data_IF_853273690410
#
_entry.id   IF_853273690410
#
_cell.length_a   1.000
_cell.length_b   1.000
_cell.length_c   1.000
_cell.angle_alpha   90.00
_cell.angle_beta   90.00
_cell.angle_gamma   90.00
#
_symmetry.space_group_name_H-M   'P 1'
#
loop_
_entity.id
_entity.type
_entity.pdbx_description
1 polymer ?
#
# COMPACT_ATOMS: atom_id res chain seq x y z
N UNK A 1 -64.19 27.01 23.33
CA UNK A 1 -63.23 27.11 24.51
C UNK A 1 -62.16 27.48 24.16
N UNK A 2 -61.02 28.67 24.12
CA UNK A 2 -59.84 29.21 23.63
C UNK A 2 -59.11 28.26 23.11
N UNK A 3 -58.53 28.61 22.11
CA UNK A 3 -57.02 27.99 21.32
C UNK A 3 -56.21 29.13 21.90
N UNK A 4 -55.33 29.31 22.50
CA UNK A 4 -53.83 30.33 22.40
C UNK A 4 -52.99 30.25 21.43
N UNK A 5 -52.44 31.07 20.82
CA UNK A 5 -51.78 31.41 19.60
C UNK A 5 -50.60 31.72 20.16
N UNK A 6 -49.39 30.77 19.62
CA UNK A 6 -47.90 31.03 20.17
C UNK A 6 -47.80 31.70 18.98
N UNK A 7 -46.82 33.31 18.96
CA UNK A 7 -46.90 34.06 17.80
C UNK A 7 -45.39 33.47 17.69
N UNK A 8 -44.56 32.50 16.81
CA UNK A 8 -43.17 32.13 16.64
C UNK A 8 -42.80 33.88 15.99
N UNK A 9 -42.18 34.69 16.72
CA UNK A 9 -40.91 35.78 16.32
C UNK A 9 -39.83 35.21 15.80
N UNK A 10 -40.09 34.77 14.09
CA UNK A 10 -38.77 34.27 13.63
C UNK A 10 -37.75 36.18 13.47
N UNK A 11 -36.72 36.24 14.01
CA UNK A 11 -35.40 37.21 13.55
C UNK A 11 -34.81 36.72 12.65
N UNK A 12 -34.89 37.35 11.42
CA UNK A 12 -33.84 37.56 10.13
C UNK A 12 -32.17 37.29 11.06
N UNK A 13 -31.45 35.99 11.21
CA UNK A 13 -30.11 36.28 11.10
C UNK A 13 -30.18 36.89 10.18
N UNK A 14 -29.91 37.86 9.31
CA UNK A 14 -28.82 38.62 8.35
C UNK A 14 -27.32 38.01 8.74
N UNK A 15 -27.08 36.39 8.43
CA UNK A 15 -25.77 36.50 8.21
C UNK A 15 -25.10 37.21 6.80
N UNK A 16 -24.77 37.99 7.24
CA UNK A 16 -23.63 39.00 6.54
C UNK A 16 -22.32 38.09 6.15
N UNK A 17 -22.42 37.59 4.93
CA UNK A 17 -21.19 36.54 3.88
C UNK A 17 -20.16 37.17 3.82
N UNK A 18 -19.30 37.53 3.93
CA UNK A 18 -17.73 38.30 4.24
C UNK A 18 -17.83 38.60 2.57
N UNK A 19 -18.38 40.28 2.60
CA UNK A 19 -17.97 40.36 1.23
C UNK A 19 -16.53 40.73 0.74
N UNK A 20 -15.95 40.19 1.10
CA UNK A 20 -14.11 39.71 0.40
C UNK A 20 -14.47 39.48 -1.22
N UNK A 21 -13.63 39.80 -1.99
CA UNK A 21 -13.81 39.88 -3.31
C UNK A 21 -13.35 38.22 -3.30
N UNK A 22 -13.68 37.20 -3.72
CA UNK A 22 -12.39 35.91 -4.16
C UNK A 22 -11.88 36.95 -5.30
N UNK A 23 -11.55 37.51 -5.78
CA UNK A 23 -10.92 37.65 -6.99
C UNK A 23 -9.80 38.80 -6.39
N UNK A 24 -9.29 38.38 -5.59
CA UNK A 24 -8.44 39.04 -4.87
C UNK A 24 -7.12 37.80 -4.06
N UNK A 25 -7.58 36.72 -4.32
CA UNK A 25 -6.77 35.67 -4.02
C UNK A 25 -5.52 35.76 -5.32
N UNK A 26 -4.33 35.70 -4.70
CA UNK A 26 -3.04 35.40 -5.95
C UNK A 26 -3.29 34.09 -6.52
N UNK A 27 -3.92 33.40 -7.86
CA UNK A 27 -3.64 32.47 -8.25
C UNK A 27 -2.53 31.37 -7.53
N UNK A 28 -3.08 30.21 -7.27
CA UNK A 28 -2.26 29.23 -6.64
C UNK A 28 -1.08 28.50 -7.54
N UNK A 29 -1.64 28.67 -9.01
CA UNK A 29 -0.08 28.51 -9.54
C UNK A 29 0.86 29.35 -9.71
N UNK A 30 0.61 30.52 -9.61
CA UNK A 30 1.71 31.75 -9.36
C UNK A 30 1.95 32.28 -7.81
N UNK A 31 1.56 31.52 -7.33
CA UNK A 31 2.16 31.52 -6.01
C UNK A 31 3.92 30.78 -5.72
N UNK A 32 4.72 31.54 -5.54
CA UNK A 32 6.71 31.14 -5.39
C UNK A 32 5.71 30.05 -3.91
N UNK A 33 6.73 28.79 -4.15
CA UNK A 33 6.74 27.34 -3.45
C UNK A 33 7.21 27.78 -2.23
N UNK A 34 6.63 27.98 -1.25
CA UNK A 34 7.43 28.43 0.15
C UNK A 34 9.01 27.34 0.23
N UNK A 35 9.38 27.66 0.64
CA UNK A 35 10.56 26.48 1.32
C UNK A 35 10.04 26.32 2.22
N UNK A 36 9.99 24.82 2.42
CA UNK A 36 9.27 23.69 3.09
C UNK A 36 10.51 23.53 3.95
N UNK A 37 10.51 24.33 5.22
CA UNK A 37 11.25 23.45 6.38
C UNK A 37 10.46 22.28 7.56
N UNK A 38 10.99 21.39 7.04
CA UNK A 38 9.80 20.16 7.67
C UNK A 38 10.66 19.92 8.95
N UNK A 39 10.67 20.30 9.60
CA UNK A 39 11.28 20.08 10.83
C UNK A 39 10.17 18.57 11.67
N UNK A 40 11.27 17.58 11.60
CA UNK A 40 10.31 16.24 12.17
C UNK A 40 11.29 16.06 13.33
N UNK A 41 10.51 15.32 13.93
CA UNK A 41 11.02 14.75 15.87
C UNK A 41 11.48 13.92 15.56
N UNK A 42 13.05 13.86 16.57
CA UNK A 42 13.87 12.88 16.52
C UNK A 42 13.61 11.89 16.85
N UNK A 43 13.64 11.23 15.97
CA UNK A 43 13.84 9.55 16.52
C UNK A 43 14.83 9.17 17.27
N UNK A 44 14.36 8.30 18.21
CA UNK A 44 15.40 7.75 19.29
C UNK A 44 15.39 6.51 19.04
N UNK A 45 16.64 5.75 19.61
CA UNK A 45 16.49 3.97 19.04
C UNK A 45 17.32 3.43 20.47
N UNK A 46 16.80 2.30 20.46
CA UNK A 46 17.72 1.22 20.97
C UNK A 46 17.39 -0.29 20.55
N UNK A 47 17.91 -1.14 21.33
CA UNK A 47 18.52 -2.52 21.09
C UNK A 47 17.83 -3.29 22.46
N UNK A 48 16.82 -4.23 22.64
CA UNK A 48 16.34 -4.98 23.68
C UNK A 48 17.95 -6.66 23.82
N UNK A 49 18.10 -7.11 24.91
CA UNK A 49 18.92 -7.72 24.99
C UNK A 49 18.61 -9.00 23.73
N UNK A 50 17.52 -9.67 23.69
CA UNK A 50 17.06 -10.53 22.35
C UNK A 50 17.18 -10.45 21.07
N UNK A 51 17.58 -8.65 20.73
CA UNK A 51 17.76 -8.51 19.17
C UNK A 51 16.52 -7.70 18.54
N UNK A 52 15.41 -7.03 19.74
CA UNK A 52 14.39 -6.58 19.38
C UNK A 52 14.81 -4.92 19.23
N UNK A 53 14.60 -3.91 18.10
CA UNK A 53 14.94 -2.90 17.80
C UNK A 53 13.66 -2.40 17.87
N UNK A 54 14.20 -1.05 18.73
CA UNK A 54 12.91 -0.36 18.87
C UNK A 54 13.46 1.24 18.18
N UNK A 55 12.91 1.69 17.68
CA UNK A 55 12.78 3.76 17.45
C UNK A 55 11.30 4.40 18.54
N UNK A 56 11.77 5.12 18.88
CA UNK A 56 10.83 5.91 19.66
C UNK A 56 10.91 7.30 19.50
N UNK A 57 10.08 7.81 19.36
CA UNK A 57 9.47 9.47 19.83
C UNK A 57 8.46 9.72 21.01
N UNK A 58 8.82 10.50 21.57
CA UNK A 58 8.15 11.05 23.10
C UNK A 58 7.39 12.11 22.27
N UNK A 59 5.65 12.26 22.86
CA UNK A 59 4.83 12.78 22.42
C UNK A 59 3.91 13.17 23.37
N UNK A 60 3.94 14.17 23.91
CA UNK A 60 3.00 14.47 24.94
C UNK A 60 1.49 14.90 24.95
N UNK A 61 1.32 15.49 23.21
CA UNK A 61 0.01 15.91 23.17
C UNK A 61 -1.46 15.46 23.32
N UNK A 62 -1.44 13.68 23.51
CA UNK A 62 -2.59 13.21 23.76
C UNK A 62 -1.76 12.35 24.62
N UNK A 63 -2.99 11.88 25.74
CA UNK A 63 -2.62 10.56 26.83
C UNK A 63 -2.53 9.19 26.54
N UNK A 64 -2.28 9.23 25.18
CA UNK A 64 -2.06 7.74 24.02
C UNK A 64 -0.56 7.43 24.09
N UNK A 65 -0.84 6.14 23.65
CA UNK A 65 0.59 5.16 22.82
C UNK A 65 0.28 4.68 21.96
N UNK A 66 0.75 4.73 20.98
CA UNK A 66 0.96 3.79 19.76
C UNK A 66 2.24 3.23 19.15
N UNK A 67 2.32 2.00 18.92
CA UNK A 67 2.92 1.28 18.33
C UNK A 67 2.77 0.40 17.05
N UNK A 68 4.17 0.52 16.17
CA UNK A 68 3.99 -0.55 15.06
C UNK A 68 4.76 -1.33 15.34
N UNK A 69 4.58 -2.75 14.91
CA UNK A 69 5.47 -3.42 14.91
C UNK A 69 5.56 -4.23 13.38
N UNK A 70 6.85 -4.27 12.81
CA UNK A 70 7.25 -4.62 11.32
C UNK A 70 8.05 -6.18 11.55
N UNK A 71 7.63 -6.78 10.61
CA UNK A 71 8.71 -8.42 10.77
C UNK A 71 8.78 -8.55 9.34
N UNK A 72 10.30 -8.61 8.93
CA UNK A 72 10.92 -8.90 7.49
C UNK A 72 10.31 -10.42 6.97
N UNK A 73 9.11 -10.67 7.00
CA UNK A 73 8.42 -11.77 6.20
C UNK A 73 6.87 -11.62 5.97
N UNK A 74 6.66 -11.51 4.53
CA UNK A 74 5.34 -11.65 4.24
C UNK A 74 5.12 -12.47 3.43
N UNK A 75 4.19 -12.88 2.16
CA UNK A 75 4.08 -13.48 1.20
C UNK A 75 4.62 -14.05 0.57
N UNK A 76 6.20 -13.59 0.15
CA UNK A 76 7.30 -13.81 0.00
C UNK A 76 7.86 -15.64 0.33
N UNK A 77 7.44 -15.09 1.70
CA UNK A 77 8.05 -16.45 2.38
C UNK A 77 6.91 -17.79 2.54
N UNK A 78 5.94 -17.20 1.72
CA UNK A 78 4.49 -18.48 1.67
C UNK A 78 5.06 -19.55 0.74
N UNK A 79 4.89 -20.76 1.17
CA UNK A 79 5.21 -22.17 0.73
C UNK A 79 4.60 -22.48 -0.60
N UNK A 80 5.14 -22.95 -1.92
CA UNK A 80 4.67 -23.48 -2.67
C UNK A 80 3.34 -24.08 -2.58
N UNK A 81 2.35 -23.51 -3.61
CA UNK A 81 0.72 -24.25 -2.78
C UNK A 81 0.22 -24.04 -1.92
N UNK A 82 0.70 -22.93 -0.96
CA UNK A 82 0.46 -22.62 0.31
C UNK A 82 0.06 -20.76 0.47
N UNK A 83 -0.32 -20.07 -0.59
CA UNK A 83 -0.08 -19.05 -1.17
C UNK A 83 -1.51 -18.28 -0.30
N UNK A 84 -1.10 -17.41 0.80
CA UNK A 84 -1.93 -16.75 1.82
C UNK A 84 -1.92 -16.90 3.32
N UNK A 85 -0.75 -17.77 3.35
CA UNK A 85 -0.49 -18.27 4.86
C UNK A 85 0.19 -16.99 5.83
N UNK A 86 1.13 -16.44 5.26
CA UNK A 86 1.33 -15.03 6.03
C UNK A 86 0.04 -14.13 6.20
N UNK A 87 -0.94 -14.11 5.09
CA UNK A 87 -1.92 -13.36 5.37
C UNK A 87 -2.91 -14.10 6.52
N UNK A 88 -3.03 -15.13 6.36
CA UNK A 88 -4.21 -15.97 7.38
C UNK A 88 -3.53 -15.83 8.69
N UNK A 89 -2.18 -16.16 8.57
CA UNK A 89 -1.65 -16.24 10.12
C UNK A 89 -1.39 -14.85 10.74
N UNK A 90 -1.18 -13.66 10.21
CA UNK A 90 -1.74 -12.25 10.76
C UNK A 90 -3.16 -12.11 11.24
N UNK A 91 -4.37 -12.38 10.67
CA UNK A 91 -5.41 -12.27 10.61
C UNK A 91 -5.65 -13.07 11.96
N UNK A 92 -5.14 -14.49 12.28
CA UNK A 92 -5.35 -15.36 13.11
C UNK A 92 -4.72 -15.24 14.50
N UNK A 93 -3.53 -14.13 14.71
CA UNK A 93 -2.82 -13.36 15.87
C UNK A 93 -3.98 -12.55 16.34
N UNK A 94 -4.68 -11.76 15.72
CA UNK A 94 -5.74 -10.92 16.31
C UNK A 94 -7.08 -11.45 16.89
N UNK A 95 -7.84 -12.61 15.67
CA UNK A 95 -8.85 -13.05 15.69
C UNK A 95 -9.51 -14.56 16.57
N UNK A 96 -7.90 -15.13 16.73
CA UNK A 96 -7.88 -16.60 17.15
C UNK A 96 -7.80 -16.54 18.51
N UNK A 97 -7.72 -15.78 19.33
CA UNK A 97 -7.74 -15.68 20.85
C UNK A 97 -5.81 -15.71 20.92
N UNK A 98 -5.54 -16.22 22.66
CA UNK A 98 -4.04 -16.14 22.99
C UNK A 98 -4.33 -17.26 24.00
N UNK A 99 -3.52 -18.02 24.12
CA UNK A 99 -3.04 -19.44 24.90
C UNK A 99 -4.29 -19.32 26.73
N UNK A 100 -4.13 -18.05 26.84
CA UNK A 100 -5.22 -17.25 28.07
C UNK A 100 -6.44 -17.32 27.56
N UNK A 101 -6.55 -16.67 26.91
CA UNK A 101 -7.94 -16.11 26.25
C UNK A 101 -8.33 -16.54 24.86
N UNK A 102 -9.83 -17.06 25.07
CA UNK A 102 -10.71 -17.30 23.80
C UNK A 102 -10.60 -16.01 22.80
N UNK A 103 -11.18 -15.84 21.72
CA UNK A 103 -11.02 -14.60 21.03
C UNK A 103 -12.18 -13.99 21.45
N UNK A 104 -13.25 -14.30 21.99
CA UNK A 104 -14.32 -13.48 22.58
C UNK A 104 -13.66 -12.90 23.87
N UNK A 105 -13.53 -13.64 24.75
CA UNK A 105 -12.76 -12.56 26.03
C UNK A 105 -11.48 -11.78 25.84
N UNK A 106 -10.56 -11.82 24.40
CA UNK A 106 -9.52 -10.98 24.28
C UNK A 106 -10.43 -9.64 23.27
N UNK A 107 -11.29 -10.04 22.58
CA UNK A 107 -12.29 -9.05 22.02
C UNK A 107 -12.49 -7.97 23.59
N UNK A 108 -13.66 -8.89 23.84
CA UNK A 108 -14.32 -8.00 25.44
C UNK A 108 -13.11 -7.29 25.95
N UNK A 109 -12.11 -7.69 26.02
CA UNK A 109 -10.98 -7.43 27.31
C UNK A 109 -10.21 -5.74 26.64
N UNK A 110 -10.03 -5.74 24.83
CA UNK A 110 -9.35 -4.82 24.43
C UNK A 110 -10.49 -3.65 24.07
N UNK A 111 -11.98 -3.97 23.75
CA UNK A 111 -12.92 -3.01 23.79
C UNK A 111 -13.40 -2.45 25.34
N UNK A 112 -13.38 -3.53 25.81
CA UNK A 112 -12.99 -2.72 28.10
C UNK A 112 -12.14 -1.25 27.68
N UNK A 113 -10.68 -1.52 27.15
CA UNK A 113 -9.73 -1.00 27.54
C UNK A 113 -9.88 0.32 25.98
N UNK A 114 -10.73 0.31 24.87
CA UNK A 114 -11.02 0.84 24.15
C UNK A 114 -9.77 0.60 23.28
N UNK A 115 -8.63 -0.39 23.20
CA UNK A 115 -7.55 -0.33 22.56
C UNK A 115 -8.16 -0.57 21.12
N UNK A 116 -6.92 -0.19 20.30
CA UNK A 116 -7.11 -0.75 18.73
C UNK A 116 -5.60 -1.50 18.72
N UNK A 117 -6.29 -3.06 18.12
CA UNK A 117 -5.08 -4.02 18.03
C UNK A 117 -5.07 -4.58 16.51
N UNK A 118 -4.42 -4.51 15.72
CA UNK A 118 -4.67 -4.86 14.28
C UNK A 118 -3.03 -5.82 13.92
N UNK A 119 -3.64 -7.33 13.17
CA UNK A 119 -2.48 -7.45 12.58
C UNK A 119 -2.21 -7.15 11.13
N UNK A 120 -2.04 -7.27 9.95
CA UNK A 120 -1.48 -7.54 8.38
C UNK A 120 -0.18 -8.57 8.08
N UNK A 121 -0.18 -8.48 7.14
CA UNK A 121 0.89 -8.86 6.28
C UNK A 121 0.90 -8.23 4.52
N UNK A 122 1.66 -8.14 4.45
CA UNK A 122 1.89 -7.63 2.73
C UNK A 122 2.91 -8.72 2.08
N UNK A 123 3.42 -8.18 0.69
CA UNK A 123 4.15 -9.03 -0.35
C UNK A 123 5.25 -9.24 0.81
N UNK A 124 6.29 -7.94 1.23
CA UNK A 124 7.65 -8.17 2.00
C UNK A 124 7.27 -8.61 3.39
N UNK A 125 6.54 -7.93 4.38
CA UNK A 125 6.45 -7.81 5.19
C UNK A 125 5.29 -8.27 6.22
N UNK A 126 4.69 -9.05 7.28
CA UNK A 126 3.74 -8.68 8.04
C UNK A 126 4.23 -7.64 9.76
N UNK A 127 3.02 -7.80 9.75
CA UNK A 127 2.86 -6.31 11.19
C UNK A 127 1.95 -6.33 11.96
N UNK A 128 2.14 -5.58 13.15
CA UNK A 128 0.71 -5.12 14.10
C UNK A 128 1.10 -3.70 14.32
N UNK A 129 -0.08 -3.11 14.66
CA UNK A 129 -0.67 -2.18 15.30
C UNK A 129 -1.24 -2.23 16.67
N UNK A 130 -0.75 -1.39 17.13
CA UNK A 130 -1.52 -0.74 18.80
C UNK A 130 -2.24 0.48 18.67
N UNK A 131 -3.06 1.01 19.11
CA UNK A 131 -3.47 2.28 19.44
C UNK A 131 -3.78 2.07 21.02
N UNK A 132 -3.69 2.70 21.99
CA UNK A 132 -4.18 1.98 23.32
C UNK A 132 -4.62 3.74 24.29
N UNK A 133 -4.89 4.16 25.56
CA UNK A 133 -4.24 5.07 26.36
C UNK A 133 -3.20 4.83 26.82
N UNK A 134 -2.21 5.84 27.69
CA UNK A 134 -1.22 5.47 28.42
C UNK A 134 -1.48 4.71 29.45
N UNK A 135 -2.54 4.59 30.47
CA UNK A 135 -2.80 4.54 31.44
C UNK A 135 -2.94 2.59 31.30
N UNK A 136 -3.81 2.25 30.05
CA UNK A 136 -3.80 0.93 29.51
C UNK A 136 -2.40 0.34 29.26
N UNK A 137 -1.27 0.82 28.35
CA UNK A 137 -0.60 0.70 27.85
C UNK A 137 0.56 -0.41 27.96
N UNK A 138 0.59 -0.83 29.78
CA UNK A 138 1.07 -1.80 30.17
C UNK A 138 0.28 -3.17 30.09
N UNK A 139 -1.02 -2.90 29.69
CA UNK A 139 -1.94 -4.12 29.84
C UNK A 139 -2.09 -4.72 28.75
N UNK A 140 -2.22 -3.57 27.08
CA UNK A 140 -2.35 -3.85 26.23
C UNK A 140 -1.06 -4.12 25.67
N UNK A 141 0.28 -3.92 25.99
CA UNK A 141 1.30 -4.19 25.21
C UNK A 141 1.80 -5.43 25.69
N UNK A 142 1.31 -5.93 26.86
CA UNK A 142 1.39 -7.35 27.47
C UNK A 142 0.43 -8.30 26.47
N UNK A 143 -0.71 -8.08 26.20
CA UNK A 143 -1.72 -8.96 25.49
C UNK A 143 -1.26 -8.78 23.90
N UNK A 144 -0.46 -7.58 23.35
CA UNK A 144 -0.53 -8.15 22.19
C UNK A 144 1.05 -8.74 22.26
N UNK A 145 2.12 -8.68 23.15
CA UNK A 145 3.06 -9.78 23.37
C UNK A 145 2.74 -11.22 23.36
N UNK A 146 1.18 -11.29 23.83
CA UNK A 146 0.80 -12.89 23.79
C UNK A 146 0.79 -13.63 22.73
N UNK A 147 -0.28 -12.37 21.94
CA UNK A 147 -0.85 -12.51 20.76
C UNK A 147 0.24 -12.96 19.52
N UNK A 148 1.49 -12.72 19.94
CA UNK A 148 2.60 -12.83 18.89
C UNK A 148 3.11 -13.86 19.33
N UNK A 149 3.63 -14.75 20.48
CA UNK A 149 4.39 -15.65 20.99
C UNK A 149 3.41 -16.88 21.50
N UNK A 150 2.19 -16.52 21.87
CA UNK A 150 1.44 -17.53 22.35
C UNK A 150 0.11 -17.38 21.82
N UNK A 151 -0.19 -17.45 20.28
CA UNK A 151 -0.93 -17.85 19.43
C UNK A 151 -2.41 -18.32 19.45
N UNK A 152 -3.22 -19.03 19.96
CA UNK A 152 -4.41 -20.13 19.93
C UNK A 152 -4.31 -20.74 19.04
N UNK A 153 -4.73 -20.31 17.55
CA UNK A 153 -4.88 -21.08 16.81
C UNK A 153 -6.34 -22.21 17.08
N UNK A 154 -6.91 -21.48 17.38
CA UNK A 154 -7.90 -22.55 17.95
C UNK A 154 -8.87 -23.17 16.68
N UNK A 155 -9.28 -24.63 16.43
CA UNK A 155 -9.31 -25.18 15.03
C UNK A 155 -10.56 -24.06 14.44
N UNK A 156 -11.82 -23.67 15.41
CA UNK A 156 -12.82 -23.17 14.89
C UNK A 156 -12.52 -21.82 14.71
N UNK A 157 -11.53 -21.16 15.06
CA UNK A 157 -10.96 -20.14 14.27
C UNK A 157 -10.32 -19.82 12.98
N UNK A 158 -8.97 -20.77 12.67
CA UNK A 158 -8.72 -21.11 12.13
C UNK A 158 -9.99 -21.40 10.73
N UNK A 159 -11.04 -22.56 10.98
CA UNK A 159 -11.76 -23.04 10.37
C UNK A 159 -12.87 -21.11 9.72
N UNK A 160 -12.88 -20.68 10.46
CA UNK A 160 -13.92 -19.70 10.35
C UNK A 160 -13.07 -18.22 9.64
N UNK A 161 -11.28 -18.03 9.71
CA UNK A 161 -10.67 -17.47 8.64
C UNK A 161 -10.79 -17.78 7.43
N UNK A 162 -10.05 -19.54 7.32
CA UNK A 162 -10.37 -19.79 6.26
C UNK A 162 -11.87 -19.55 5.35
N UNK A 163 -12.72 -19.61 5.79
CA UNK A 163 -14.36 -19.51 5.28
C UNK A 163 -13.85 -18.28 4.82
N UNK A 164 -13.79 -17.22 5.15
CA UNK A 164 -13.82 -15.76 4.92
C UNK A 164 -12.88 -15.72 4.43
N UNK A 165 -11.75 -16.11 4.08
CA UNK A 165 -10.57 -16.00 2.69
C UNK A 165 -11.21 -16.17 1.69
N UNK A 166 -11.84 -17.36 1.91
CA UNK A 166 -12.27 -18.16 0.49
C UNK A 166 -14.00 -17.35 0.40
N UNK A 167 -14.45 -17.12 1.26
CA UNK A 167 -15.65 -16.10 1.04
C UNK A 167 -15.11 -14.85 0.03
N UNK A 168 -13.64 -13.95 0.54
CA UNK A 168 -13.57 -12.89 -0.25
C UNK A 168 -12.83 -13.22 -1.67
N UNK A 169 -11.90 -14.36 -1.74
CA UNK A 169 -11.76 -14.83 -2.80
C UNK A 169 -12.64 -14.54 -3.95
N UNK A 170 -14.26 -15.47 -3.61
CA UNK A 170 -15.26 -15.48 -4.20
C UNK A 170 -15.88 -14.40 -4.60
N UNK A 171 -15.67 -13.44 -3.56
CA UNK A 171 -16.59 -12.02 -3.87
C UNK A 171 -15.14 -11.36 -4.68
N UNK A 172 -13.95 -11.20 -4.57
CA UNK A 172 -13.69 -10.65 -5.81
C UNK A 172 -13.67 -11.33 -7.57
N UNK A 173 -14.13 -12.25 -7.64
CA UNK A 173 -14.69 -12.61 -8.78
C UNK A 173 -15.69 -12.00 -9.84
N UNK A 174 -16.57 -11.27 -8.94
CA UNK A 174 -17.40 -10.36 -9.14
C UNK A 174 -16.40 -8.58 -9.19
N UNK A 175 -15.93 -8.38 -9.27
CA UNK A 175 -14.82 -7.56 -9.22
C UNK A 175 -13.73 -7.57 -10.43
N UNK A 176 -14.39 -6.95 -11.73
CA UNK A 176 -13.72 -7.05 -12.86
C UNK A 176 -12.21 -6.98 -12.65
N UNK A 177 -11.62 -5.75 -11.87
CA UNK A 177 -10.56 -4.74 -11.49
C UNK A 177 -9.69 -6.05 -10.87
N UNK A 178 -9.85 -6.40 -9.55
CA UNK A 178 -9.37 -7.10 -9.23
C UNK A 178 -8.92 -8.38 -10.13
N UNK A 179 -10.02 -9.08 -10.63
CA UNK A 179 -9.68 -10.31 -11.12
C UNK A 179 -8.44 -9.86 -12.70
N UNK A 180 -8.90 -8.48 -13.33
CA UNK A 180 -7.81 -8.35 -14.00
C UNK A 180 -5.96 -7.88 -13.45
N UNK A 181 -6.21 -7.35 -12.07
CA UNK A 181 -4.80 -7.28 -11.52
C UNK A 181 -4.16 -8.38 -11.46
N UNK A 182 -5.04 -9.57 -10.39
CA UNK A 182 -4.35 -11.24 -10.35
C UNK A 182 -3.91 -11.67 -11.86
N UNK A 183 -4.39 -11.16 -12.44
CA UNK A 183 -4.06 -12.04 -14.05
C UNK A 183 -3.07 -11.22 -14.50
N UNK A 184 -2.86 -9.86 -14.82
CA UNK A 184 -1.14 -8.97 -14.64
C UNK A 184 -0.46 -9.68 -13.98
N UNK A 185 -0.52 -9.68 -12.73
CA UNK A 185 0.17 -9.41 -11.58
C UNK A 185 1.21 -10.92 -12.10
N UNK A 186 0.25 -11.97 -12.24
CA UNK A 186 0.47 -14.02 -12.54
C UNK A 186 1.64 -13.44 -14.04
N UNK A 187 1.39 -12.46 -14.74
CA UNK A 187 2.06 -12.23 -16.02
C UNK A 187 3.31 -11.42 -15.95
N UNK A 188 3.05 -10.53 -14.68
CA UNK A 188 4.69 -9.90 -14.75
C UNK A 188 5.31 -10.28 -13.86
N UNK A 189 4.88 -11.29 -12.80
CA UNK A 189 5.77 -12.23 -12.11
C UNK A 189 5.65 -13.68 -12.38
N UNK A 190 6.86 -14.43 -12.07
CA UNK A 190 6.15 -15.67 -11.96
C UNK A 190 5.35 -16.15 -10.91
N UNK A 191 5.19 -17.56 -11.06
CA UNK A 191 4.39 -18.33 -10.00
C UNK A 191 4.57 -17.97 -8.20
N UNK A 192 5.83 -17.67 -8.50
CA UNK A 192 6.57 -17.38 -7.49
C UNK A 192 6.82 -16.03 -6.55
N UNK A 193 7.30 -16.27 -5.49
CA UNK A 193 7.41 -14.17 -4.86
C UNK A 193 5.97 -13.72 -5.72
N UNK A 194 5.47 -12.51 -6.11
CA UNK A 194 4.65 -11.57 -5.87
C UNK A 194 3.74 -12.32 -6.94
N UNK A 195 4.09 -12.82 -7.54
CA UNK A 195 3.30 -13.46 -8.55
C UNK A 195 2.07 -14.68 -8.03
N UNK A 196 2.57 -15.38 -6.66
CA UNK A 196 2.39 -16.19 -5.78
C UNK A 196 1.00 -15.49 -4.64
N UNK A 197 -0.04 -15.88 -5.63
CA UNK A 197 -1.47 -15.39 -5.23
C UNK A 197 -2.12 -16.40 -4.84
N UNK A 198 -3.19 -16.12 -3.84
CA UNK A 198 -4.13 -16.72 -2.47
C UNK A 198 -4.64 -17.57 -3.58
N UNK A 199 -5.18 -18.64 -3.67
CA UNK A 199 -6.30 -19.34 -4.79
C UNK A 199 -7.72 -20.27 -3.36
N UNK A 200 -8.63 -20.29 -3.85
CA UNK A 200 -9.43 -21.74 -3.15
C UNK A 200 -8.75 -22.64 -2.72
N UNK A 201 -7.58 -23.05 -3.59
CA UNK A 201 -6.61 -24.49 -3.75
C UNK A 201 -5.87 -24.09 -2.64
N UNK A 202 -5.04 -23.09 -2.63
CA UNK A 202 -4.15 -22.69 -2.19
C UNK A 202 -4.38 -22.25 -0.32
N UNK A 203 -5.45 -21.71 -0.01
CA UNK A 203 -6.02 -21.62 1.03
C UNK A 203 -6.59 -22.95 1.76
N UNK A 204 -6.94 -23.85 0.98
CA UNK A 204 -7.78 -25.29 1.55
C UNK A 204 -6.34 -25.47 2.21
N UNK A 205 -5.41 -25.66 1.10
CA UNK A 205 -4.24 -26.57 1.54
C UNK A 205 -3.60 -26.15 3.31
N UNK A 206 -3.45 -24.51 3.55
CA UNK A 206 -3.10 -24.73 4.61
C UNK A 206 -3.72 -24.81 5.76
N UNK A 207 -2.89 -25.91 6.56
CA UNK A 207 -3.19 -25.93 7.69
C UNK A 207 -3.24 -25.67 9.04
N UNK A 208 -3.37 -25.88 10.41
CA UNK A 208 -2.75 -25.38 12.10
C UNK A 208 -1.35 -25.65 12.27
N UNK A 209 -1.03 -26.81 11.70
CA UNK A 209 0.87 -26.75 11.95
C UNK A 209 1.17 -25.51 10.48
N UNK A 210 0.89 -25.38 9.45
CA UNK A 210 1.42 -24.29 8.86
C UNK A 210 1.46 -22.78 9.83
N UNK A 211 0.18 -22.87 9.75
CA UNK A 211 0.76 -21.22 10.68
C UNK A 211 1.39 -21.38 11.65
N UNK A 212 1.84 -22.65 12.24
CA UNK A 212 2.44 -22.59 13.84
C UNK A 212 3.49 -22.54 13.61
N UNK A 213 3.88 -23.17 12.16
CA UNK A 213 5.24 -22.83 12.05
C UNK A 213 5.71 -21.79 11.16
N UNK A 214 4.85 -21.11 10.85
CA UNK A 214 5.16 -19.47 9.79
C UNK A 214 5.14 -18.47 11.21
N UNK A 215 4.28 -18.68 12.22
CA UNK A 215 4.67 -17.77 13.45
C UNK A 215 6.06 -17.99 14.09
N UNK A 216 5.99 -19.18 14.47
CA UNK A 216 7.24 -19.77 15.13
C UNK A 216 8.45 -19.32 14.45
N UNK A 217 9.01 -19.17 13.17
CA UNK A 217 9.57 -18.97 12.08
C UNK A 217 9.87 -17.33 12.14
N UNK A 218 9.02 -16.93 11.56
CA UNK A 218 9.11 -15.52 11.43
C UNK A 218 8.85 -14.13 12.93
N UNK A 219 7.74 -15.06 13.20
CA UNK A 219 7.51 -14.05 14.30
C UNK A 219 8.50 -14.14 15.74
N UNK A 220 9.54 -13.13 15.61
CA UNK A 220 10.24 -13.36 16.64
C UNK A 220 11.22 -12.33 16.63
N UNK A 221 11.75 -12.01 18.10
CA UNK A 221 12.23 -10.35 18.53
C UNK A 221 13.41 -9.78 17.38
N UNK A 222 14.29 -10.81 17.14
CA UNK A 222 15.21 -10.30 16.02
C UNK A 222 14.83 -10.04 14.58
N UNK A 223 13.82 -10.87 14.48
CA UNK A 223 13.25 -10.33 12.82
C UNK A 223 12.41 -8.91 13.32
N UNK A 224 11.95 -8.30 14.40
CA UNK A 224 11.24 -7.58 14.57
C UNK A 224 11.32 -5.92 14.69
N UNK A 225 11.36 -5.05 14.17
CA UNK A 225 11.56 -3.55 14.17
C UNK A 225 9.96 -3.04 14.90
N UNK A 226 9.92 -2.41 16.68
CA UNK A 226 8.96 -1.38 16.94
C UNK A 226 9.07 -0.22 16.46
N UNK A 227 8.01 0.48 16.19
CA UNK A 227 7.86 1.92 16.83
C UNK A 227 7.45 2.28 17.36
N UNK A 228 7.59 2.85 18.29
CA UNK A 228 6.78 3.61 19.65
C UNK A 228 6.35 5.16 19.50
N UNK A 229 5.47 5.75 20.01
CA UNK A 229 5.33 6.87 20.23
C UNK A 229 4.25 7.21 20.78
N UNK A 230 3.79 8.25 21.63
CA UNK A 230 3.57 8.70 22.56
C UNK A 230 3.99 9.23 23.85
N UNK A 231 2.75 9.48 24.97
CA UNK A 231 2.76 10.12 26.20
C UNK A 231 3.45 8.79 27.23
N UNK A 232 5.10 9.07 26.92
CA UNK A 232 6.05 8.16 27.65
C UNK A 232 7.21 8.60 27.69
N UNK A 233 7.67 8.88 28.32
CA UNK A 233 9.56 9.26 28.95
C UNK A 233 10.45 8.06 27.93
N UNK A 234 11.57 8.32 27.57
CA UNK A 234 12.63 6.90 27.03
C UNK A 234 12.96 5.49 28.17
N UNK A 235 12.59 6.39 29.41
CA UNK A 235 12.89 5.39 30.25
C UNK A 235 11.74 4.58 30.86
N UNK A 236 10.16 4.79 30.78
CA UNK A 236 9.05 4.13 30.62
C UNK A 236 8.84 3.63 29.27
N UNK A 237 9.26 3.50 27.88
CA UNK A 237 9.21 3.16 26.95
C UNK A 237 10.03 2.00 26.53
N UNK A 238 11.07 2.19 27.52
CA UNK A 238 12.30 0.85 27.90
C UNK A 238 11.67 -0.10 28.95
N UNK A 239 11.40 0.03 29.81
CA UNK A 239 10.61 -0.35 30.52
C UNK A 239 9.64 -1.48 30.81
N UNK A 240 8.62 -0.56 29.84
CA UNK A 240 7.32 -0.81 29.02
C UNK A 240 7.78 -2.01 28.19
N UNK A 241 8.79 -1.96 27.07
CA UNK A 241 8.88 -2.80 26.25
C UNK A 241 9.71 -4.04 26.69
N UNK A 242 10.66 -3.64 27.83
CA UNK A 242 11.27 -5.06 28.16
C UNK A 242 10.34 -5.65 29.39
N UNK A 243 9.18 -5.15 29.75
CA UNK A 243 8.53 -5.60 30.25
C UNK A 243 7.83 -6.99 29.65
N UNK A 244 6.98 -5.94 28.47
CA UNK A 244 6.39 -7.21 27.46
C UNK A 244 7.42 -7.97 26.30
N UNK A 245 8.41 -7.79 26.35
CA UNK A 245 9.14 -8.69 25.32
C UNK A 245 10.75 -9.06 25.95
N UNK A 246 11.31 -8.47 26.58
CA UNK A 246 12.43 -8.24 26.98
C UNK A 246 13.06 -10.11 27.40
N UNK A 247 11.95 -11.06 27.36
CA UNK A 247 11.89 -12.17 27.69
C UNK A 247 11.70 -13.24 26.80
N UNK A 248 11.66 -12.94 25.92
CA UNK A 248 11.14 -13.26 24.43
C UNK A 248 12.63 -14.04 24.05
N UNK A 249 12.52 -15.00 24.14
CA UNK A 249 13.87 -15.92 23.10
C UNK A 249 13.99 -15.25 21.44
N UNK A 250 15.50 -15.04 21.50
CA UNK A 250 15.80 -14.75 19.89
C UNK A 250 15.81 -16.15 19.02
N UNK A 251 15.48 -16.38 18.16
CA UNK A 251 15.56 -17.11 17.21
C UNK A 251 16.52 -16.98 15.95
N UNK A 252 16.65 -18.72 15.47
CA UNK A 252 17.90 -18.64 14.15
C UNK A 252 17.01 -18.51 13.08
N UNK A 253 16.85 -17.35 11.98
CA UNK A 253 16.05 -17.19 10.96
C UNK A 253 16.54 -17.94 9.54
N UNK A 254 16.09 -18.64 8.82
CA UNK A 254 16.04 -19.20 7.82
C UNK A 254 16.74 -18.07 6.70
N UNK A 255 17.38 -18.45 5.79
CA UNK A 255 17.86 -17.48 4.52
C UNK A 255 16.22 -17.24 3.45
N UNK A 256 16.31 -15.92 3.34
CA UNK A 256 15.06 -15.47 2.48
C UNK A 256 15.86 -15.39 1.02
N UNK A 257 14.96 -16.65 0.30
CA UNK A 257 15.67 -16.75 -0.95
C UNK A 257 14.98 -15.46 -1.73
N UNK A 258 14.55 -14.42 -1.83
CA UNK A 258 13.71 -13.30 -2.35
C UNK A 258 14.69 -13.38 -3.32
N UNK A 259 13.72 -13.57 -4.73
CA UNK A 259 14.20 -13.40 -6.30
C UNK A 259 13.25 -12.36 -6.90
N UNK A 260 13.95 -11.34 -7.72
CA UNK A 260 13.50 -10.95 -8.84
C UNK A 260 13.25 -11.83 -10.04
N UNK A 261 13.17 -12.79 -10.14
CA UNK A 261 13.29 -13.83 -11.33
C UNK A 261 12.40 -13.14 -12.35
N UNK A 262 13.02 -13.05 -13.78
CA UNK A 262 11.98 -12.58 -15.14
C UNK A 262 10.49 -13.26 -14.85
N UNK A 263 9.60 -12.86 -15.68
CA UNK A 263 8.01 -13.59 -16.34
C UNK A 263 8.83 -14.11 -17.05
N UNK A 264 7.67 -15.40 -16.92
CA UNK A 264 7.72 -16.22 -18.65
C UNK A 264 6.38 -15.93 -19.53
N UNK A 265 5.73 -14.73 -19.13
CA UNK A 265 4.92 -14.22 -20.18
C UNK A 265 6.00 -13.24 -21.01
N UNK A 266 6.03 -13.45 -22.24
CA UNK A 266 6.32 -12.02 -22.90
C UNK A 266 5.39 -11.10 -23.14
N UNK A 267 6.36 -9.64 -23.41
CA UNK A 267 5.39 -8.72 -24.01
C UNK A 267 4.22 -8.50 -24.48
N UNK A 268 3.55 -8.14 -24.87
CA UNK A 268 2.09 -8.38 -25.55
C UNK A 268 1.02 -8.00 -25.14
N UNK A 269 -0.36 -8.48 -26.17
CA UNK A 269 -1.42 -8.17 -25.68
C UNK A 269 -2.36 -9.58 -25.31
N UNK A 270 -3.00 -9.36 -23.86
CA UNK A 270 -3.54 -10.80 -23.21
C UNK A 270 -5.10 -10.37 -23.25
N UNK A 271 -5.56 -11.30 -23.59
CA UNK A 271 -7.09 -10.65 -23.44
C UNK A 271 -7.87 -12.27 -22.78
N UNK A 272 -8.61 -12.05 -21.50
CA UNK A 272 -9.64 -12.65 -20.65
C UNK A 272 -10.43 -12.37 -21.27
N UNK A 273 -11.42 -13.06 -22.14
CA UNK A 273 -12.80 -12.87 -22.55
C UNK A 273 -13.62 -13.23 -21.04
N UNK A 274 -14.68 -12.48 -20.87
CA UNK A 274 -15.74 -12.51 -19.72
C UNK A 274 -17.06 -12.16 -20.54
N UNK A 275 -17.85 -12.67 -20.89
CA UNK A 275 -19.25 -12.24 -21.42
C UNK A 275 -20.08 -11.54 -20.69
N UNK A 276 -21.02 -10.70 -20.94
CA UNK A 276 -21.92 -10.01 -20.18
C UNK A 276 -21.17 -9.00 -19.64
N UNK A 277 -20.18 -8.70 -19.72
CA UNK A 277 -19.92 -7.13 -19.02
C UNK A 277 -19.90 -6.30 -19.57
N UNK A 278 -20.30 -5.02 -19.30
CA UNK A 278 -20.57 -3.77 -20.01
C UNK A 278 -19.41 -2.85 -19.74
N UNK A 279 -18.62 -2.96 -19.21
CA UNK A 279 -16.92 -2.59 -19.15
C UNK A 279 -16.02 -3.50 -19.51
N UNK A 280 -15.08 -3.00 -19.74
CA UNK A 280 -13.96 -3.57 -19.68
C UNK A 280 -12.37 -2.83 -18.92
N UNK A 281 -11.65 -3.62 -18.07
CA UNK A 281 -10.40 -3.18 -17.36
C UNK A 281 -9.39 -3.82 -18.69
N UNK A 282 -8.50 -2.31 -18.98
CA UNK A 282 -7.71 -2.28 -19.96
C UNK A 282 -6.24 -2.30 -18.66
N UNK A 283 -5.79 -2.92 -18.53
CA UNK A 283 -4.33 -3.09 -17.56
C UNK A 283 -2.69 -2.83 -18.79
N UNK A 284 -2.15 -2.22 -18.20
CA UNK A 284 -0.83 -2.50 -18.90
C UNK A 284 0.22 -2.65 -17.95
N UNK A 285 1.37 -3.88 -17.90
CA UNK A 285 2.29 -3.76 -16.32
C UNK A 285 3.95 -4.22 -16.71
N UNK A 286 4.45 -4.30 -16.27
CA UNK A 286 5.82 -4.89 -16.76
C UNK A 286 6.68 -4.39 -14.84
N UNK A 287 7.61 -5.05 -14.76
CA UNK A 287 8.52 -5.45 -13.77
C UNK A 287 8.75 -4.02 -13.77
N UNK A 288 9.26 -3.52 -12.37
CA UNK A 288 9.65 -2.22 -11.52
C UNK A 288 10.78 -2.35 -10.88
N UNK A 289 11.14 -1.66 -10.60
CA UNK A 289 12.30 -1.67 -9.48
C UNK A 289 11.88 -1.68 -8.23
N UNK A 290 13.70 -1.45 -7.24
CA UNK A 290 13.50 -1.42 -6.04
C UNK A 290 13.46 0.12 -5.52
N UNK A 291 12.90 -0.04 -4.17
CA UNK A 291 12.42 0.99 -3.22
C UNK A 291 14.21 1.98 -3.33
N UNK A 292 15.42 1.15 -3.32
CA UNK A 292 16.84 1.51 -3.06
C UNK A 292 17.29 1.81 -4.29
N UNK A 293 16.48 1.81 -5.22
CA UNK A 293 17.16 2.40 -7.09
C UNK A 293 17.49 3.04 -7.05
N UNK A 294 18.83 3.88 -7.15
CA UNK A 294 19.31 5.33 -7.77
C UNK A 294 17.80 6.07 -8.74
N UNK A 295 17.39 5.57 -9.49
CA UNK A 295 16.54 6.23 -10.44
C UNK A 295 14.91 6.68 -9.76
N UNK A 296 14.72 5.84 -8.15
CA UNK A 296 13.62 5.72 -8.00
C UNK A 296 12.97 7.19 -7.68
N UNK A 297 13.98 8.39 -7.03
CA UNK A 297 13.10 9.73 -6.98
C UNK A 297 12.80 10.09 -8.55
N UNK A 298 13.74 9.91 -9.43
CA UNK A 298 13.46 10.56 -10.56
C UNK A 298 12.42 9.78 -11.50
N UNK A 299 11.98 8.50 -11.45
CA UNK A 299 11.01 8.03 -12.05
C UNK A 299 9.91 8.28 -11.38
N UNK A 300 10.05 7.82 -9.82
CA UNK A 300 8.77 8.11 -9.31
C UNK A 300 8.07 10.15 -9.83
N UNK A 301 8.91 10.66 -10.15
CA UNK A 301 8.50 12.09 -10.96
C UNK A 301 7.93 12.18 -12.26
N UNK A 302 8.21 11.25 -12.86
CA UNK A 302 7.83 10.57 -14.06
C UNK A 302 6.27 9.79 -14.45
N UNK A 303 6.66 8.87 -13.38
CA UNK A 303 5.14 8.08 -13.15
C UNK A 303 4.32 8.99 -12.25
N UNK A 304 4.18 10.16 -11.87
CA UNK A 304 3.24 11.01 -11.41
C UNK A 304 2.50 11.88 -12.57
N UNK A 305 3.12 12.01 -13.33
CA UNK A 305 2.92 13.08 -14.91
C UNK A 305 2.30 11.92 -15.55
N UNK A 306 2.97 10.78 -15.97
CA UNK A 306 1.93 10.06 -16.95
C UNK A 306 0.49 9.05 -16.02
N UNK A 307 0.12 8.90 -14.91
CA UNK A 307 -1.02 8.44 -14.29
C UNK A 307 -0.94 8.14 -13.01
N UNK A 308 -0.01 8.94 -11.77
CA UNK A 308 -0.30 8.45 -10.38
C UNK A 308 -0.55 10.26 -10.01
N UNK A 309 -0.53 11.07 -11.11
CA UNK A 309 -0.90 12.82 -10.16
C UNK A 309 -2.44 13.20 -9.79
N UNK A 310 -3.08 11.92 -9.80
CA UNK A 310 -4.68 12.39 -9.89
C UNK A 310 -5.58 13.00 -11.05
N UNK A 311 -6.04 13.94 -11.16
CA UNK A 311 -6.81 14.41 -12.42
C UNK A 311 -5.89 15.25 -13.36
N UNK A 312 -4.85 15.26 -13.11
CA UNK A 312 -3.81 16.37 -13.66
C UNK A 312 -2.86 15.31 -14.67
N UNK A 313 -2.67 14.62 -14.68
CA UNK A 313 -2.12 13.21 -14.96
C UNK A 313 -2.42 13.37 -16.74
N UNK A 314 -1.45 12.53 -17.61
CA UNK A 314 -1.12 12.36 -18.82
C UNK A 314 -2.32 11.65 -19.72
N UNK A 315 -2.36 10.16 -18.61
CA UNK A 315 -3.30 9.02 -18.80
C UNK A 315 -4.83 9.23 -18.81
N UNK A 316 -5.00 10.50 -17.75
CA UNK A 316 -6.49 10.93 -17.45
C UNK A 316 -6.95 11.86 -18.26
N UNK A 317 -6.31 12.54 -18.90
CA UNK A 317 -6.32 13.84 -19.47
C UNK A 317 -6.52 13.32 -20.52
N UNK A 318 -5.39 12.60 -21.17
CA UNK A 318 -5.96 11.94 -22.75
C UNK A 318 -7.09 11.02 -22.97
N UNK A 319 -7.32 9.79 -22.34
CA UNK A 319 -7.96 8.79 -21.83
C UNK A 319 -9.71 9.30 -21.50
N UNK A 320 -9.41 10.26 -20.21
CA UNK A 320 -10.83 10.83 -19.62
C UNK A 320 -11.46 11.97 -20.39
N UNK A 321 -10.53 12.92 -20.12
CA UNK A 321 -11.02 14.63 -20.58
C UNK A 321 -11.08 14.81 -21.72
N UNK A 322 -9.85 14.22 -22.47
CA UNK A 322 -10.19 14.85 -24.14
C UNK A 322 -11.30 13.81 -25.04
N UNK A 323 -11.08 12.65 -25.03
CA UNK A 323 -11.99 11.44 -25.60
C UNK A 323 -13.11 10.87 -24.78
N UNK A 324 -13.55 11.25 -23.47
CA UNK A 324 -14.06 10.60 -23.05
C UNK A 324 -14.67 8.90 -22.67
N UNK A 325 -13.66 8.33 -22.90
CA UNK A 325 -13.76 7.12 -23.31
C UNK A 325 -13.76 5.90 -21.65
N UNK A 326 -12.96 6.94 -20.42
CA UNK A 326 -12.81 6.16 -19.50
C UNK A 326 -13.48 6.75 -17.62
N UNK A 327 -14.13 5.93 -17.12
CA UNK A 327 -14.09 6.47 -16.19
C UNK A 327 -13.14 6.80 -15.45
N UNK A 328 -12.14 6.08 -15.05
CA UNK A 328 -10.77 6.40 -14.39
C UNK A 328 -9.72 5.88 -15.33
N UNK A 329 -8.57 6.58 -15.29
CA UNK A 329 -7.57 6.35 -16.03
C UNK A 329 -6.17 6.54 -15.62
N UNK A 330 -5.10 6.07 -15.03
CA UNK A 330 -4.26 5.97 -14.56
C UNK A 330 -3.14 5.13 -14.80
N UNK A 331 -1.64 5.65 -13.62
CA UNK A 331 -0.81 4.63 -13.55
C UNK A 331 -0.70 4.74 -11.95
N UNK A 332 -0.10 3.69 -11.75
CA UNK A 332 0.45 2.91 -9.90
C UNK A 332 1.68 2.63 -9.94
N UNK A 333 2.92 2.67 -9.12
CA UNK A 333 4.53 2.00 -9.11
C UNK A 333 4.58 1.67 -7.46
N UNK A 334 4.44 0.11 -7.39
CA UNK A 334 4.76 -0.43 -6.57
C UNK A 334 6.62 -0.66 -6.31
N UNK A 335 7.20 0.43 -5.67
CA UNK A 335 8.33 -0.33 -4.90
C UNK A 335 8.38 -1.00 -4.13
N UNK A 336 9.29 -2.18 -4.40
CA UNK A 336 9.67 -2.70 -3.18
C UNK A 336 11.28 -2.39 -2.66
N UNK A 337 11.67 -3.24 -1.19
CA UNK A 337 12.61 -3.11 -0.38
C UNK A 337 13.81 -4.07 -1.60
N UNK A 338 13.37 -5.70 -1.33
CA UNK A 338 14.26 -6.81 -1.58
C UNK A 338 13.57 -7.70 -2.48
N UNK A 339 12.40 -7.26 -3.58
CA UNK A 339 12.50 -7.84 -4.58
C UNK A 339 12.17 -6.80 -5.88
N UNK A 340 12.32 -6.80 -7.00
CA UNK A 340 12.16 -5.96 -8.24
C UNK A 340 10.58 -5.34 -8.31
N UNK A 341 9.98 -4.25 -7.97
CA UNK A 341 8.71 -3.61 -7.64
C UNK A 341 8.25 -3.86 -9.06
N UNK A 342 7.11 -3.25 -9.24
CA UNK A 342 5.76 -2.97 -11.37
C UNK A 342 5.39 -1.63 -11.07
N UNK A 343 5.21 -1.38 -12.39
CA UNK A 343 4.47 -0.08 -12.85
C UNK A 343 3.45 -1.12 -13.34
N UNK A 344 2.06 -0.58 -13.32
CA UNK A 344 0.63 -0.50 -14.00
C UNK A 344 0.47 0.79 -14.51
N UNK A 345 -0.24 0.60 -15.56
CA UNK A 345 -1.28 1.15 -15.73
C UNK A 345 -2.79 1.01 -16.17
N UNK A 346 -3.69 1.48 -16.04
CA UNK A 346 -5.20 1.38 -16.31
C UNK A 346 -6.09 1.91 -16.85
N UNK A 347 -7.11 1.19 -17.17
CA UNK A 347 -8.31 2.49 -17.47
C UNK A 347 -9.55 1.50 -17.41
N UNK A 348 -10.25 2.01 -16.71
CA UNK A 348 -12.17 1.44 -17.06
C UNK A 348 -13.01 2.00 -17.87
N UNK A 349 -13.18 1.15 -18.74
CA UNK A 349 -14.05 1.75 -20.02
C UNK A 349 -15.49 1.18 -20.43
N UNK A 350 -15.79 1.60 -21.01
CA UNK A 350 -17.09 0.98 -21.83
C UNK A 350 -16.43 -0.21 -23.31
N UNK A 351 -16.87 -1.06 -23.16
CA UNK A 351 -16.63 -2.23 -24.32
C UNK A 351 -16.29 -1.75 -25.40
N UNK A 352 -17.07 -0.76 -26.06
CA UNK A 352 -17.12 -0.36 -27.52
C UNK A 352 -15.50 0.89 -27.57
N UNK A 353 -15.44 1.12 -26.40
CA UNK A 353 -14.19 2.54 -25.97
C UNK A 353 -12.96 1.56 -26.05
N UNK A 354 -13.09 -0.02 -25.33
CA UNK A 354 -11.50 -0.71 -24.95
C UNK A 354 -10.54 -0.61 -25.96
N UNK A 355 -10.46 -0.76 -27.39
CA UNK A 355 -9.83 -1.00 -28.70
C UNK A 355 -9.33 0.51 -28.06
N UNK A 356 -9.44 1.34 -28.71
CA UNK A 356 -9.42 3.13 -28.39
C UNK A 356 -8.54 3.26 -27.17
N UNK A 357 -9.05 3.36 -26.23
CA UNK A 357 -8.32 3.52 -24.75
C UNK A 357 -7.38 2.75 -24.31
N UNK A 358 -7.14 1.67 -24.77
CA UNK A 358 -5.68 0.88 -24.99
C UNK A 358 -4.59 1.25 -26.13
N UNK A 359 -5.52 1.97 -27.01
CA UNK A 359 -4.35 2.28 -28.05
C UNK A 359 -3.76 3.60 -27.52
N UNK A 360 -4.58 4.54 -27.04
CA UNK A 360 -4.46 5.93 -26.26
C UNK A 360 -2.86 5.30 -24.95
N UNK A 361 -3.62 4.64 -23.99
CA UNK A 361 -2.51 4.25 -23.03
C UNK A 361 -1.07 3.84 -23.70
N UNK A 362 -1.01 2.87 -24.73
CA UNK A 362 -0.25 2.58 -25.17
C UNK A 362 1.16 3.33 -25.64
N UNK A 363 0.08 4.80 -26.52
CA UNK A 363 0.44 5.53 -26.95
C UNK A 363 1.20 6.62 -25.94
N UNK A 364 0.46 7.19 -24.58
CA UNK A 364 1.10 8.09 -23.84
C UNK A 364 2.17 6.94 -23.23
N UNK A 365 2.62 6.15 -22.59
CA UNK A 365 3.81 5.21 -22.63
C UNK A 365 4.74 5.28 -23.36
N UNK A 366 4.76 5.28 -24.73
CA UNK A 366 5.71 5.51 -25.95
C UNK A 366 6.01 7.08 -25.50
N UNK A 367 4.94 8.15 -25.61
CA UNK A 367 5.41 9.62 -26.17
C UNK A 367 6.44 9.63 -24.68
N UNK A 368 6.18 9.42 -23.05
CA UNK A 368 6.96 9.52 -22.48
C UNK A 368 8.59 8.59 -22.35
N UNK A 369 8.88 7.89 -22.95
CA UNK A 369 9.81 6.81 -22.76
C UNK A 369 10.54 7.75 -24.12
N UNK A 370 9.92 8.06 -24.99
CA UNK A 370 10.25 9.02 -26.07
C UNK A 370 10.72 10.55 -26.32
N UNK A 371 9.57 10.68 -25.40
CA UNK A 371 10.06 12.48 -25.16
C UNK A 371 10.62 12.90 -23.75
N UNK A 372 10.35 11.96 -22.87
CA UNK A 372 10.20 12.37 -21.91
C UNK A 372 9.31 13.18 -21.07
N UNK A 373 9.32 13.91 -19.91
CA UNK A 373 8.28 14.94 -19.21
C UNK A 373 8.55 16.46 -19.94
N UNK A 374 8.15 17.53 -19.94
CA UNK A 374 8.28 18.72 -20.46
C UNK A 374 8.82 19.32 -19.20
N UNK A 375 8.86 20.90 -19.27
CA UNK A 375 9.33 22.08 -18.40
C UNK A 375 8.24 21.80 -17.11
N UNK A 376 7.10 22.19 -18.16
CA UNK A 376 5.85 22.37 -16.67
C UNK A 376 5.31 21.03 -16.38
N UNK A 377 5.14 20.29 -16.81
CA UNK A 377 5.14 18.83 -16.26
C UNK A 377 6.00 18.50 -14.92
N UNK A 378 7.55 18.87 -15.15
CA UNK A 378 8.13 18.82 -14.47
C UNK A 378 8.17 19.73 -13.16
N UNK A 379 8.14 20.82 -12.73
CA UNK A 379 7.79 21.56 -12.29
C UNK A 379 6.48 21.56 -11.25
N UNK A 380 5.91 20.99 -11.95
CA UNK A 380 4.18 20.93 -11.61
C UNK A 380 4.63 19.43 -10.43
N UNK A 381 4.88 18.42 -11.35
CA UNK A 381 5.14 17.43 -10.39
C UNK A 381 6.04 17.53 -8.92
N UNK A 382 6.97 18.50 -8.98
CA UNK A 382 8.55 18.51 -8.18
C UNK A 382 7.28 19.29 -7.14
N UNK A 383 6.81 20.62 -7.90
CA UNK A 383 6.01 20.91 -6.38
C UNK A 383 4.82 20.13 -5.77
N UNK A 384 4.04 18.89 -6.50
CA UNK A 384 3.01 18.26 -6.21
C UNK A 384 3.93 17.15 -5.03
N UNK A 385 5.43 16.77 -5.47
CA UNK A 385 6.36 15.65 -4.71
C UNK A 385 6.71 16.25 -3.33
N UNK A 386 7.10 17.85 -3.59
CA UNK A 386 7.61 18.57 -2.45
C UNK A 386 6.08 18.64 -1.35
N UNK A 387 5.14 19.36 -1.80
CA UNK A 387 3.78 19.08 -1.05
C UNK A 387 3.45 18.05 0.05
N UNK A 388 3.72 16.66 -0.85
CA UNK A 388 3.26 15.65 -0.39
C UNK A 388 4.28 15.19 1.07
N UNK A 389 5.27 15.67 0.80
CA UNK A 389 6.19 15.56 1.84
C UNK A 389 5.87 16.34 3.08
N UNK A 390 5.34 17.38 3.41
CA UNK A 390 4.82 17.86 4.51
C UNK A 390 3.80 16.70 5.13
N UNK A 391 2.94 16.36 4.12
CA UNK A 391 1.58 15.41 4.90
C UNK A 391 2.53 14.30 5.64
N UNK A 392 3.24 13.55 5.04
CA UNK A 392 3.99 12.84 5.01
C UNK A 392 4.86 12.36 6.07
N UNK A 393 4.90 13.40 7.36
CA UNK A 393 5.49 13.50 8.39
C UNK A 393 4.97 14.10 9.47
N UNK A 394 3.50 14.35 9.51
CA UNK A 394 2.16 15.20 9.99
C UNK A 394 2.37 14.86 11.29
N UNK A 395 2.43 13.77 11.55
CA UNK A 395 2.49 12.85 13.45
C UNK A 395 3.99 12.40 13.67
N UNK A 396 3.72 11.98 14.88
CA UNK A 396 4.79 11.58 15.52
C UNK A 396 5.09 9.90 14.88
N UNK A 397 3.39 9.79 14.62
CA UNK A 397 3.49 7.72 14.35
C UNK A 397 3.68 7.74 13.34
N UNK A 398 3.59 8.64 11.73
CA UNK A 398 3.89 8.58 10.63
C UNK A 398 5.24 8.44 10.46
N UNK A 399 6.39 9.81 11.17
CA UNK A 399 7.63 9.64 11.65
C UNK A 399 8.31 8.11 12.04
N UNK A 400 7.39 7.73 13.23
CA UNK A 400 8.32 6.76 13.36
C UNK A 400 7.85 5.33 12.75
N UNK A 401 6.93 5.23 12.06
CA UNK A 401 6.12 4.05 11.06
C UNK A 401 7.53 4.22 10.02
N UNK A 402 7.73 5.56 8.87
CA UNK A 402 8.28 5.62 8.18
C UNK A 402 9.97 4.78 8.69
N UNK A 403 10.17 5.67 9.89
CA UNK A 403 11.88 4.74 10.34
C UNK A 403 11.95 3.44 10.95
N UNK A 404 10.52 2.44 11.23
CA UNK A 404 10.30 1.66 11.11
C UNK A 404 10.59 0.62 9.63
N UNK A 405 10.08 1.03 8.75
CA UNK A 405 10.29 0.30 7.24
C UNK A 405 11.83 0.67 7.26
N UNK A 406 12.15 1.80 7.10
CA UNK A 406 13.85 2.10 6.80
C UNK A 406 14.55 0.99 7.75
N UNK A 407 14.40 0.86 9.12
CA UNK A 407 15.16 0.12 9.87
C UNK A 407 14.80 -1.75 9.35
N UNK A 408 13.27 -2.02 9.15
CA UNK A 408 13.53 -3.16 8.74
C UNK A 408 13.92 -3.74 7.47
N UNK A 409 14.02 -2.61 6.59
CA UNK A 409 14.97 -3.15 5.11
C UNK A 409 16.70 -2.65 5.49
N UNK A 410 16.78 -2.38 6.08
CA UNK A 410 18.39 -1.79 6.55
C UNK A 410 18.84 -0.59 5.99
N UNK A 411 17.73 0.14 5.48
CA UNK A 411 17.76 1.84 5.14
C UNK A 411 18.51 2.60 6.20
N UNK A 412 19.20 3.19 5.61
CA UNK A 412 19.83 4.78 6.69
C UNK A 412 18.17 5.04 7.45
N UNK A 413 18.55 5.50 8.27
CA UNK A 413 16.98 6.66 9.13
C UNK A 413 16.74 8.14 8.11
N UNK A 414 18.22 8.29 7.91
CA UNK A 414 18.00 9.94 7.06
C UNK A 414 17.61 9.31 5.49
N UNK A 415 16.88 8.35 5.03
CA UNK A 415 16.85 7.88 3.54
C UNK A 415 15.88 8.76 3.00
N UNK A 416 14.37 9.19 3.90
CA UNK A 416 13.63 10.15 3.34
C UNK A 416 14.15 11.38 3.07
N UNK A 417 14.72 12.01 4.06
CA UNK A 417 15.47 13.39 3.97
C UNK A 417 16.55 13.70 2.94
N UNK A 418 17.50 12.41 2.37
CA UNK A 418 18.26 12.32 1.02
C UNK A 418 17.73 12.49 -0.06
N UNK A 419 16.20 11.40 -0.08
CA UNK A 419 14.96 11.92 -1.02
C UNK A 419 14.69 13.23 -1.40
N UNK A 420 14.17 13.79 -0.71
CA UNK A 420 14.09 15.23 -0.56
C UNK A 420 15.50 16.27 -0.92
N UNK A 421 16.34 15.83 -0.44
CA UNK A 421 17.26 16.85 -0.99
C UNK A 421 17.58 16.05 -2.84
N UNK A 422 17.59 15.23 -2.58
CA UNK A 422 17.66 14.83 -4.28
C UNK A 422 16.55 15.14 -5.32
N UNK A 423 15.41 15.23 -4.71
CA UNK A 423 14.09 15.62 -5.62
C UNK A 423 14.72 17.50 -5.73
N UNK A 424 14.97 17.92 -4.68
CA UNK A 424 15.54 19.63 -4.92
C UNK A 424 15.94 19.58 -5.78
N UNK A 425 17.05 19.12 -5.60
CA UNK A 425 18.80 19.00 -6.96
C UNK A 425 18.23 18.72 -8.14
N UNK A 426 17.33 17.58 -8.22
CA UNK A 426 17.01 16.73 -9.72
C UNK A 426 16.72 17.83 -10.93
N UNK A 427 17.39 17.92 -11.52
CA UNK A 427 16.85 18.53 -12.85
C UNK A 427 16.01 17.72 -13.78
N UNK A 428 15.12 18.69 -14.75
CA UNK A 428 14.62 18.06 -15.95
C UNK A 428 15.63 16.73 -16.51
N UNK A 429 16.21 17.40 -16.90
CA UNK A 429 17.43 16.16 -18.00
C UNK A 429 17.73 15.00 -17.06
N UNK A 430 18.14 15.14 -16.00
CA UNK A 430 18.29 13.59 -15.18
C UNK A 430 16.51 12.48 -14.81
N UNK A 431 15.78 13.82 -14.95
CA UNK A 431 14.63 13.34 -14.42
C UNK A 431 14.20 12.33 -16.36
N UNK A 432 14.41 12.88 -17.51
CA UNK A 432 14.18 12.32 -18.59
C UNK A 432 15.20 11.47 -19.13
N UNK A 433 16.78 11.14 -18.58
CA UNK A 433 18.00 10.10 -18.80
C UNK A 433 17.18 9.20 -18.06
N UNK A 434 16.66 8.82 -16.78
CA UNK A 434 16.24 8.06 -15.71
C UNK A 434 15.01 7.39 -16.41
N UNK A 435 14.38 7.97 -17.47
CA UNK A 435 12.86 7.02 -18.08
C UNK A 435 13.25 6.66 -18.97
N UNK A 436 14.30 7.05 -20.24
CA UNK A 436 15.47 6.76 -21.12
C UNK A 436 15.82 5.14 -20.78
N UNK A 437 16.04 5.07 -19.51
CA UNK A 437 17.23 3.88 -19.14
C UNK A 437 16.44 3.06 -18.68
N UNK A 438 14.85 3.24 -17.95
CA UNK A 438 14.25 2.26 -17.18
C UNK A 438 12.93 1.77 -17.56
N UNK A 439 12.59 2.90 -18.25
CA UNK A 439 10.82 2.57 -18.60
C UNK A 439 11.09 2.37 -20.12
N UNK A 440 10.82 1.11 -20.47
CA UNK A 440 10.38 0.52 -21.69
C UNK A 440 9.20 -0.13 -21.80
N UNK A 441 8.47 0.74 -22.73
CA UNK A 441 7.30 0.87 -23.41
C UNK A 441 6.59 -1.24 -23.73
N UNK A 442 7.67 -1.50 -25.02
CA UNK A 442 7.83 -2.13 -25.92
C UNK A 442 8.23 -3.72 -24.76
N UNK A 443 7.93 -3.75 -22.95
CA UNK A 443 8.30 -4.45 -22.02
C UNK A 443 6.97 -4.95 -21.22
N UNK A 444 6.27 -3.64 -21.77
CA UNK A 444 4.65 -4.01 -21.17
C UNK A 444 3.81 -5.34 -21.94
N UNK A 445 3.39 -5.64 -20.82
CA UNK A 445 2.24 -6.86 -20.84
C UNK A 445 0.74 -6.20 -20.55
N UNK A 446 -0.11 -5.97 -22.15
CA UNK A 446 -1.07 -5.23 -22.08
C UNK A 446 -2.39 -6.02 -21.87
N UNK A 447 -3.33 -6.43 -20.39
CA UNK A 447 -4.24 -7.28 -20.07
C UNK A 447 -5.38 -6.84 -20.48
N UNK A 448 -6.70 -7.26 -21.36
CA UNK A 448 -7.64 -6.72 -21.35
C UNK A 448 -8.55 -7.53 -20.74
N UNK A 449 -9.35 -7.38 -20.07
CA UNK A 449 -10.75 -8.05 -19.54
C UNK A 449 -11.94 -7.37 -19.52
N UNK A 450 -12.68 -8.25 -20.44
CA UNK A 450 -13.96 -7.86 -21.03
C UNK A 450 -14.71 -8.91 -22.04
N UNK A 451 -16.01 -8.20 -22.55
CA UNK A 451 -16.65 -8.59 -23.27
C UNK A 451 -16.20 -8.19 -24.81
N UNK A 452 -15.69 -9.39 -25.63
CA UNK A 452 -15.05 -8.95 -27.07
C UNK A 452 -16.39 -8.93 -27.99
N UNK A 453 -17.77 -9.56 -27.78
CA UNK A 453 -18.91 -8.67 -28.52
C UNK A 453 -19.02 -7.63 -28.34
N UNK A 454 -18.62 -6.60 -27.47
CA UNK A 454 -18.97 -5.69 -26.52
C UNK A 454 -18.14 -4.40 -27.33
N UNK A 455 -16.96 -5.17 -28.07
CA UNK A 455 -15.71 -4.17 -28.64
C UNK A 455 -16.22 -3.31 -29.47
N UNK A 456 -17.43 -3.07 -30.16
CA UNK A 456 -17.68 -1.89 -31.30
C UNK A 456 -17.05 -3.00 -32.67
N UNK A 457 -16.63 -2.50 -33.70
CA UNK A 457 -16.37 -2.31 -34.85
C UNK A 457 -15.07 -2.48 -35.02
N UNK A 458 -13.84 -2.03 -33.94
CA UNK A 458 -12.69 -1.81 -33.86
C UNK A 458 -12.42 -3.35 -33.24
N UNK A 459 -11.36 -4.05 -33.86
CA UNK A 459 -10.76 -5.15 -33.00
C UNK A 459 -9.64 -4.85 -32.37
N UNK A 460 -9.25 -5.80 -31.27
CA UNK A 460 -8.11 -5.89 -30.55
C UNK A 460 -6.91 -6.02 -31.59
N UNK A 461 -6.96 -6.80 -32.22
CA UNK A 461 -6.14 -7.54 -33.27
C UNK A 461 -5.20 -6.44 -34.19
N UNK A 462 -6.11 -5.13 -34.60
CA UNK A 462 -5.50 -4.44 -34.72
C UNK A 462 -4.17 -3.52 -34.08
N UNK A 463 -4.25 -3.63 -32.40
CA UNK A 463 -3.04 -3.07 -31.74
C UNK A 463 -1.91 -4.33 -31.50
N UNK A 464 -2.44 -5.69 -32.67
CA UNK A 464 -0.98 -6.82 -32.44
C UNK A 464 -1.34 -7.90 -32.29
N UNK A 465 -0.92 -8.71 -32.34
CA UNK A 465 -1.46 -10.04 -31.85
C UNK A 465 -2.28 -10.27 -30.55
N UNK A 466 -3.10 -10.99 -30.46
CA UNK A 466 -3.84 -11.03 -29.20
C UNK A 466 -3.72 -12.61 -28.33
N UNK A 467 -3.27 -12.80 -27.63
CA UNK A 467 -3.23 -13.64 -26.47
C UNK A 467 -4.46 -13.77 -25.98
N UNK A 468 -5.03 -15.01 -25.92
CA UNK A 468 -6.26 -15.24 -25.03
C UNK A 468 -5.77 -16.21 -23.76
N UNK A 469 -6.26 -15.65 -22.58
CA UNK A 469 -5.69 -16.29 -21.50
C UNK A 469 -7.01 -16.61 -20.55
N UNK A 470 -7.19 -17.65 -19.68
CA UNK A 470 -7.59 -18.11 -18.83
C UNK A 470 -8.03 -17.30 -17.43
N UNK A 471 -9.26 -17.52 -17.22
CA UNK A 471 -9.27 -16.41 -15.90
C UNK A 471 -8.75 -17.53 -14.81
#
# INVERSE_FOLDING_TARGET
MTPFLAALIALPILAQAPTGSLDRLPDPRTMPAAKLQVSLPKVQSFTLSNGLRVLFIEDHDLPAVTLSAAFKAGSLEDPSGKAGLASMTATLLRSGGTKRLTASQLDETLEGLAADVEFGADTEQSGGYVHCFKKDAPQVLGLFAEMLREPRFAQDRVAFVRNQTLSGLKQMEDQPIQVALRGLRRMVFNDKGQGHVATPESVKAITEQDLRAFAKTWFVPNNMVIGLSGDLSLSEAKALLKKAFGDWPKASLPAQARSSEPTKAEPGLYLQAKAGLNQSVVLGGMQGMRDTDPDRVALGAAFLVLGEGGFGNRLFNTIRTQHGLAYAAGSATAFRNTVDGAFFSYALTKGESTVKALGLMREECQKLAAKGITPEEWENAKRTLLNQEVFAGATSRDVVGTAVQHTLFGQPLDTRAKRLEKLQGLSLEQVNEAVRRRFHPEQLRFYVLGDPAGFGEAKLESLGKVTPVKG
#
